data_IF_317615975182
#
_entry.id   IF_317615975182
#
_cell.length_a   1.000
_cell.length_b   1.000
_cell.length_c   1.000
_cell.angle_alpha   90.00
_cell.angle_beta   90.00
_cell.angle_gamma   90.00
#
_symmetry.space_group_name_H-M   'P 1'
#
loop_
_entity.id
_entity.type
_entity.pdbx_description
1 polymer ?
#
# COMPACT_ATOMS: atom_id res chain seq x y z
N UNK A 1 25.71 21.93 13.82
CA UNK A 1 25.64 21.46 13.30
C UNK A 1 26.67 20.42 12.78
N UNK A 2 25.73 19.34 12.77
CA UNK A 2 26.15 17.99 11.75
C UNK A 2 24.76 17.17 12.12
N UNK A 3 24.56 16.79 11.08
CA UNK A 3 25.03 15.91 9.28
C UNK A 3 23.58 16.23 9.10
N UNK A 4 23.08 16.71 7.49
CA UNK A 4 22.04 16.08 6.75
C UNK A 4 22.51 15.62 6.02
N UNK A 5 22.33 13.97 6.08
CA UNK A 5 23.13 13.64 5.45
C UNK A 5 21.61 13.00 4.22
N UNK A 6 21.88 12.68 3.01
CA UNK A 6 21.24 12.55 1.95
C UNK A 6 20.02 12.26 2.66
N UNK A 7 18.94 13.23 2.24
CA UNK A 7 17.38 12.91 2.37
C UNK A 7 17.09 12.12 1.68
N UNK A 8 16.95 10.53 0.94
CA UNK A 8 16.19 10.09 -0.31
C UNK A 8 14.74 10.80 -0.20
N UNK A 9 14.35 11.21 -1.58
CA UNK A 9 13.36 11.69 -2.53
C UNK A 9 13.07 10.90 -2.80
N UNK A 10 12.14 10.71 -2.47
CA UNK A 10 11.29 9.19 -3.08
C UNK A 10 10.48 9.93 -4.39
N UNK A 11 10.41 9.05 -5.53
CA UNK A 11 9.78 10.06 -6.75
C UNK A 11 8.41 9.82 -6.33
N UNK A 12 8.01 11.13 -6.98
CA UNK A 12 6.03 10.80 -7.02
C UNK A 12 5.42 9.95 -8.07
N UNK A 13 6.26 9.00 -8.67
CA UNK A 13 6.03 8.24 -10.16
C UNK A 13 6.43 7.15 -9.59
N UNK A 14 5.98 5.38 -9.82
CA UNK A 14 6.24 4.51 -9.42
C UNK A 14 5.88 3.80 -10.59
N UNK A 15 7.05 3.67 -11.09
CA UNK A 15 7.43 2.97 -12.81
C UNK A 15 6.64 3.49 -13.37
N UNK A 16 6.31 5.28 -13.80
CA UNK A 16 5.99 5.55 -14.36
C UNK A 16 3.85 6.03 -14.07
N UNK A 17 3.69 5.41 -13.71
CA UNK A 17 2.34 5.37 -12.53
C UNK A 17 2.23 6.78 -11.64
N UNK A 18 1.12 8.08 -11.67
CA UNK A 18 1.81 8.67 -10.92
C UNK A 18 0.97 8.15 -9.18
N UNK A 19 1.71 8.28 -8.21
CA UNK A 19 0.82 8.27 -6.62
C UNK A 19 -0.58 9.32 -6.69
N UNK A 20 -0.95 10.50 -6.99
CA UNK A 20 -1.61 11.08 -7.64
C UNK A 20 -3.10 10.49 -8.06
N UNK A 21 -3.22 9.31 -9.25
CA UNK A 21 -3.76 8.90 -9.56
C UNK A 21 -4.76 7.69 -9.21
N UNK A 22 -5.63 7.87 -9.61
CA UNK A 22 -7.01 6.64 -8.75
C UNK A 22 -6.72 6.43 -7.65
N UNK A 23 -6.14 7.40 -6.58
CA UNK A 23 -6.42 7.19 -5.40
C UNK A 23 -8.50 6.67 -4.88
N UNK A 24 -8.77 6.07 -4.45
CA UNK A 24 -9.62 5.76 -3.91
C UNK A 24 -10.09 5.35 -2.63
N UNK A 25 -10.81 6.26 -1.46
CA UNK A 25 -10.85 6.00 -0.61
C UNK A 25 -11.30 4.48 -0.48
N UNK A 26 -11.06 3.84 0.98
CA UNK A 26 -11.66 2.37 1.19
C UNK A 26 -10.98 1.99 2.17
N UNK A 27 -11.79 1.69 3.12
CA UNK A 27 -11.61 1.11 4.65
C UNK A 27 -11.39 -0.36 4.55
N UNK A 28 -11.43 -1.11 3.44
CA UNK A 28 -11.02 -2.40 3.69
C UNK A 28 -10.13 -3.03 3.23
N UNK A 29 -8.47 -3.14 4.14
CA UNK A 29 -7.34 -3.44 3.97
C UNK A 29 -7.23 -4.51 3.72
N UNK A 30 -5.90 -5.06 3.48
CA UNK A 30 -5.41 -6.30 2.72
C UNK A 30 -5.59 -7.19 3.39
N UNK A 31 -4.74 -7.21 4.77
CA UNK A 31 -4.90 -7.92 6.35
C UNK A 31 -6.66 -8.50 6.62
N UNK A 32 -7.83 -7.42 6.45
CA UNK A 32 -8.94 -8.57 6.92
C UNK A 32 -9.93 -9.07 5.21
N UNK A 33 -9.35 -8.08 4.04
CA UNK A 33 -9.68 -9.43 2.69
C UNK A 33 -8.97 -10.97 3.20
N UNK A 34 -7.63 -10.96 3.64
CA UNK A 34 -7.12 -12.28 3.30
C UNK A 34 -7.98 -12.99 4.25
N UNK A 35 -7.99 -12.39 5.55
CA UNK A 35 -8.82 -13.28 6.84
C UNK A 35 -9.66 -13.86 6.47
N UNK A 36 -10.44 -12.87 5.50
CA UNK A 36 -12.01 -13.44 5.54
C UNK A 36 -11.92 -14.12 3.99
N UNK A 37 -11.02 -14.60 3.25
CA UNK A 37 -10.49 -14.87 2.00
C UNK A 37 -10.42 -16.52 2.90
N UNK A 38 -9.52 -16.68 3.41
CA UNK A 38 -8.83 -17.88 4.21
C UNK A 38 -10.19 -18.58 4.93
N UNK A 39 -11.08 -17.41 6.04
CA UNK A 39 -12.22 -18.07 6.55
C UNK A 39 -13.42 -18.77 5.38
N UNK A 40 -13.79 -18.09 4.55
CA UNK A 40 -14.39 -18.78 3.54
C UNK A 40 -13.66 -19.92 2.76
N UNK A 41 -12.42 -20.48 2.88
CA UNK A 41 -11.72 -21.66 1.99
C UNK A 41 -11.59 -21.02 0.59
N UNK A 42 -10.89 -19.78 0.11
CA UNK A 42 -11.29 -19.08 -1.14
C UNK A 42 -12.38 -18.64 -2.00
N UNK A 43 -13.56 -19.00 -1.47
CA UNK A 43 -14.55 -18.72 -2.18
C UNK A 43 -14.89 -17.35 -2.42
N UNK A 44 -14.16 -16.81 -3.50
CA UNK A 44 -14.92 -15.24 -3.81
C UNK A 44 -15.76 -14.99 -3.79
N UNK A 45 -17.29 -15.49 -4.22
CA UNK A 45 -18.56 -15.40 -4.08
C UNK A 45 -18.91 -14.58 -2.18
N UNK A 46 -18.05 -15.14 -1.48
CA UNK A 46 -18.48 -14.45 -0.19
C UNK A 46 -17.83 -13.66 0.25
N UNK A 47 -16.74 -12.78 -0.32
CA UNK A 47 -16.64 -11.36 -0.37
C UNK A 47 -17.48 -10.47 -0.08
N UNK A 48 -17.55 -9.61 0.63
CA UNK A 48 -18.46 -8.53 0.10
C UNK A 48 -17.39 -7.33 -1.07
N UNK A 49 -18.43 -6.38 -1.40
CA UNK A 49 -17.78 -5.35 -2.55
C UNK A 49 -16.55 -4.91 -2.00
N UNK A 50 -16.40 -4.89 -0.93
CA UNK A 50 -14.96 -4.02 -0.50
C UNK A 50 -13.99 -4.57 0.12
N UNK A 51 -13.92 -6.06 0.55
CA UNK A 51 -13.07 -7.30 -0.01
C UNK A 51 -12.71 -7.37 -1.33
N UNK A 52 -13.60 -7.65 -2.04
CA UNK A 52 -13.16 -8.01 -3.78
C UNK A 52 -12.92 -6.85 -4.28
N UNK A 53 -12.80 -5.32 -3.75
CA UNK A 53 -11.92 -4.41 -4.36
C UNK A 53 -10.10 -4.82 -3.84
N UNK A 54 -10.42 -4.69 -2.54
CA UNK A 54 -8.95 -5.17 -1.97
C UNK A 54 -8.64 -6.38 -2.86
N UNK A 55 -9.05 -7.39 -2.97
CA UNK A 55 -8.56 -8.59 -3.54
C UNK A 55 -8.11 -8.01 -4.98
N UNK A 56 -9.25 -7.27 -5.90
CA UNK A 56 -8.04 -7.05 -6.66
C UNK A 56 -6.81 -5.95 -6.51
N UNK A 57 -7.19 -4.75 -5.97
CA UNK A 57 -6.07 -3.79 -5.94
C UNK A 57 -4.49 -4.72 -5.64
N UNK A 58 -4.76 -6.09 -5.16
CA UNK A 58 -3.46 -6.63 -4.98
C UNK A 58 -3.07 -7.65 -6.15
N UNK A 59 -4.27 -7.81 -6.98
CA UNK A 59 -4.28 -8.96 -8.41
C UNK A 59 -4.38 -10.32 -7.21
N UNK A 60 -4.89 -10.67 -6.51
CA UNK A 60 -4.29 -11.98 -5.52
C UNK A 60 -4.80 -12.88 -5.91
N UNK A 61 -5.80 -13.36 -7.07
CA UNK A 61 -6.18 -14.09 -7.91
C UNK A 61 -5.12 -14.62 -8.35
N UNK A 62 -3.74 -13.94 -8.92
CA UNK A 62 -2.30 -14.94 -9.32
C UNK A 62 -1.71 -15.58 -8.74
N UNK A 63 -2.21 -15.24 -7.32
CA UNK A 63 -1.34 -15.60 -5.81
C UNK A 63 -2.53 -16.60 -5.16
N UNK A 64 -3.76 -17.05 -5.33
CA UNK A 64 -4.65 -17.43 -4.33
C UNK A 64 -4.12 -18.99 -3.62
N UNK A 65 -3.44 -19.71 -4.71
CA UNK A 65 -3.36 -21.14 -4.05
C UNK A 65 -2.41 -20.69 -3.23
N UNK A 66 -1.41 -19.94 -3.58
CA UNK A 66 0.01 -20.19 -2.89
C UNK A 66 -0.77 -19.72 -1.38
N UNK A 67 -1.43 -18.27 -1.50
CA UNK A 67 -1.61 -17.80 0.10
C UNK A 67 -2.43 -18.61 1.15
N UNK A 68 -3.54 -18.85 0.37
CA UNK A 68 -4.13 -20.13 0.95
C UNK A 68 -3.57 -21.41 2.04
N UNK A 69 -2.38 -21.69 1.34
CA UNK A 69 -1.70 -22.67 2.01
C UNK A 69 -0.64 -22.39 2.54
N UNK A 70 0.17 -21.42 2.45
CA UNK A 70 0.91 -20.70 3.23
C UNK A 70 0.67 -20.27 5.12
N UNK A 71 1.93 -20.35 5.73
CA UNK A 71 1.53 -19.53 6.95
C UNK A 71 1.19 -18.29 6.77
N UNK A 72 0.95 -17.70 8.21
CA UNK A 72 1.25 -16.00 8.23
C UNK A 72 2.57 -15.43 7.48
N UNK A 73 3.15 -15.55 7.80
CA UNK A 73 4.78 -15.24 7.58
C UNK A 73 5.13 -15.35 6.18
N UNK A 74 4.81 -16.64 5.49
CA UNK A 74 4.69 -17.15 4.10
C UNK A 74 3.91 -16.39 3.13
N UNK A 75 3.00 -15.85 3.76
CA UNK A 75 1.87 -15.06 2.91
C UNK A 75 2.03 -13.52 2.90
N UNK A 76 2.67 -13.06 4.01
CA UNK A 76 3.36 -11.47 3.74
C UNK A 76 4.60 -11.97 2.61
N UNK A 77 5.60 -12.88 2.67
CA UNK A 77 6.50 -13.02 1.33
C UNK A 77 5.89 -12.90 0.59
N UNK A 78 5.51 -13.98 -0.19
CA UNK A 78 4.06 -14.17 -1.67
C UNK A 78 3.84 -12.80 -1.93
N UNK A 79 3.31 -12.34 -1.04
CA UNK A 79 2.46 -10.63 -1.31
C UNK A 79 3.81 -9.77 -1.86
N UNK A 80 4.79 -9.62 -1.08
CA UNK A 80 5.57 -8.61 -1.01
C UNK A 80 6.23 -8.95 -2.79
N UNK A 81 6.59 -10.24 -2.77
CA UNK A 81 7.51 -10.62 -3.98
C UNK A 81 6.55 -10.51 -5.44
N UNK A 82 5.02 -10.83 -4.59
CA UNK A 82 3.80 -10.47 -6.37
C UNK A 82 3.59 -8.76 -6.54
N UNK A 83 3.83 -8.00 -5.35
CA UNK A 83 3.49 -6.54 -5.76
C UNK A 83 5.27 -6.10 -6.72
N UNK A 84 6.04 -6.49 -6.15
CA UNK A 84 7.57 -5.99 -7.00
C UNK A 84 7.29 -7.30 -8.40
N UNK A 85 6.57 -8.02 -8.63
CA UNK A 85 6.24 -8.38 -10.06
C UNK A 85 5.69 -7.99 -10.81
N UNK A 86 4.35 -7.22 -10.38
CA UNK A 86 2.97 -6.45 -11.38
C UNK A 86 3.31 -5.07 -11.49
N UNK A 87 3.58 -4.85 -12.82
CA UNK A 87 3.40 -3.63 -13.08
C UNK A 87 2.45 -2.43 -12.92
N UNK A 88 3.14 -1.69 -12.00
CA UNK A 88 2.07 -0.86 -10.83
C UNK A 88 0.65 -0.43 -11.41
N UNK A 89 0.92 0.10 -12.92
CA UNK A 89 -0.37 0.33 -13.75
C UNK A 89 -1.45 -0.68 -13.19
N UNK A 90 -1.45 -1.90 -13.13
CA UNK A 90 -2.25 -2.98 -13.34
C UNK A 90 -2.49 -3.05 -11.07
N UNK A 91 -1.48 -2.33 -10.56
CA UNK A 91 -2.11 -2.27 -8.63
C UNK A 91 -3.37 -1.73 -8.63
N UNK A 92 -4.47 -2.03 -7.92
CA UNK A 92 -4.96 -0.98 -7.38
C UNK A 92 -4.69 -0.01 -6.50
N UNK A 93 -5.93 1.21 -6.02
CA UNK A 93 -5.52 2.51 -4.94
C UNK A 93 -4.57 1.59 -3.67
N UNK A 94 -5.64 0.75 -3.05
CA UNK A 94 -5.10 0.42 -1.70
C UNK A 94 -3.76 -0.18 -1.93
N UNK A 95 -2.98 -0.65 -2.60
CA UNK A 95 -1.46 -1.16 -2.97
C UNK A 95 -1.04 -0.29 -3.23
N UNK A 96 -1.07 1.16 -3.56
CA UNK A 96 -0.23 2.35 -3.75
C UNK A 96 -0.27 3.32 -3.31
N UNK A 97 -1.74 3.18 -2.33
CA UNK A 97 -1.46 4.04 -0.76
C UNK A 97 -0.37 4.13 0.23
N UNK A 98 0.24 2.52 -0.54
CA UNK A 98 1.33 2.19 0.85
C UNK A 98 2.60 3.40 0.10
N UNK A 99 2.55 3.02 -1.01
CA UNK A 99 3.71 4.25 -1.52
C UNK A 99 3.68 5.91 -0.97
N UNK A 100 2.34 5.99 -1.34
CA UNK A 100 1.75 7.11 -1.17
C UNK A 100 2.29 7.65 -0.15
N UNK A 101 2.04 7.03 1.28
CA UNK A 101 2.17 7.16 1.97
C UNK A 101 3.55 7.28 2.39
N UNK A 102 4.71 6.63 2.12
CA UNK A 102 6.05 6.44 2.10
C UNK A 102 6.73 7.59 1.46
N UNK A 103 6.19 7.94 0.05
CA UNK A 103 6.58 9.27 -0.44
C UNK A 103 6.02 10.19 0.39
N UNK A 104 4.85 10.36 1.34
CA UNK A 104 5.05 11.89 1.85
C UNK A 104 5.72 11.56 3.10
N UNK A 105 5.69 11.04 3.97
CA UNK A 105 6.42 10.18 5.07
C UNK A 105 7.80 10.95 5.37
N UNK A 106 8.72 10.58 3.51
CA UNK A 106 10.15 10.61 3.84
C UNK A 106 10.33 12.26 2.90
N UNK A 107 9.93 12.56 2.01
CA UNK A 107 9.73 13.92 1.22
C UNK A 107 9.33 14.94 2.24
N UNK A 108 8.09 14.82 3.46
CA UNK A 108 7.53 15.99 3.86
C UNK A 108 7.29 15.89 4.86
N UNK A 109 7.47 14.67 5.62
CA UNK A 109 7.56 14.02 7.06
C UNK A 109 6.91 13.03 7.17
N UNK A 110 6.85 12.15 8.64
CA UNK A 110 6.33 11.26 8.86
C UNK A 110 4.87 11.98 9.81
N UNK A 111 3.66 10.75 9.56
CA UNK A 111 2.20 11.01 10.32
C UNK A 111 1.29 11.82 9.43
N UNK A 112 0.35 11.14 10.02
CA UNK A 112 -1.16 11.75 10.11
C UNK A 112 -1.58 12.73 9.22
N UNK A 113 -0.94 14.06 10.23
CA UNK A 113 -1.42 15.09 9.86
C UNK A 113 -0.45 16.06 9.17
N UNK A 114 1.12 15.31 8.65
CA UNK A 114 1.54 15.97 7.83
C UNK A 114 0.99 14.99 6.46
N UNK A 115 0.35 13.86 6.54
CA UNK A 115 -0.06 12.88 5.61
C UNK A 115 -1.74 14.01 4.67
N UNK A 116 -2.21 14.47 5.85
CA UNK A 116 -3.31 15.09 5.68
C UNK A 116 -3.44 16.48 4.87
N UNK A 117 -2.50 17.17 5.57
CA UNK A 117 -2.01 18.56 5.02
C UNK A 117 -1.56 17.99 3.46
N UNK A 118 -0.60 17.11 3.16
CA UNK A 118 -0.21 16.98 1.74
C UNK A 118 -1.18 16.28 0.77
N UNK A 119 -2.15 15.61 0.88
CA UNK A 119 -3.23 14.97 0.42
C UNK A 119 -3.90 16.10 -0.11
N UNK A 120 -4.28 17.23 0.56
CA UNK A 120 -4.97 18.35 0.50
C UNK A 120 -4.76 19.58 -0.39
N UNK A 121 -3.06 19.96 -0.08
CA UNK A 121 -2.82 21.09 -0.77
C UNK A 121 -2.26 20.01 -2.71
N UNK A 122 -2.24 18.70 -2.22
CA UNK A 122 -2.08 18.01 -3.83
C UNK A 122 -3.02 17.84 -4.43
N UNK A 123 -4.62 18.13 -3.46
CA UNK A 123 -5.84 18.54 -4.55
C UNK A 123 -6.19 16.47 -5.11
N UNK A 124 -5.52 15.81 -3.63
CA UNK A 124 -6.07 14.28 -4.11
C UNK A 124 -7.33 14.16 -3.53
N UNK A 125 -7.70 15.15 -2.36
CA UNK A 125 -8.94 14.77 -1.47
C UNK A 125 -9.11 15.93 -0.80
N UNK A 126 -10.12 16.73 -0.83
CA UNK A 126 -10.59 17.98 -0.26
C UNK A 126 -11.34 17.47 1.15
N UNK A 127 -12.06 15.92 1.36
CA UNK A 127 -12.91 15.56 2.19
C UNK A 127 -11.76 15.16 3.22
N UNK A 128 -11.84 15.25 4.64
CA UNK A 128 -11.24 14.98 5.70
C UNK A 128 -11.24 13.27 5.41
N UNK A 129 -12.65 12.91 5.59
CA UNK A 129 -13.05 11.30 5.63
C UNK A 129 -12.67 10.11 4.66
N UNK A 130 -12.07 11.14 3.24
CA UNK A 130 -11.20 10.66 2.09
C UNK A 130 -9.61 10.56 2.63
N UNK A 131 -9.03 11.12 2.87
CA UNK A 131 -7.82 11.35 3.53
C UNK A 131 -7.87 10.46 4.70
N UNK A 132 -8.58 10.01 5.50
CA UNK A 132 -8.65 9.26 6.77
C UNK A 132 -8.80 7.97 6.22
N UNK A 133 -9.30 7.52 5.12
CA UNK A 133 -9.41 6.14 4.69
C UNK A 133 -8.03 6.09 3.81
N UNK A 134 -7.76 6.57 3.09
CA UNK A 134 -6.03 6.72 2.35
C UNK A 134 -5.27 6.02 3.73
N UNK A 135 -5.02 7.44 3.97
CA UNK A 135 -3.78 6.87 5.01
C UNK A 135 -4.28 5.99 5.95
N UNK A 136 -5.40 5.20 6.45
CA UNK A 136 -5.32 4.24 7.18
C UNK A 136 -5.08 3.03 6.44
N UNK A 137 -5.36 2.30 5.23
CA UNK A 137 -4.85 1.74 4.02
C UNK A 137 -3.67 1.54 4.02
N UNK A 138 -3.62 2.64 3.14
CA UNK A 138 -1.53 2.80 2.87
C UNK A 138 -0.89 2.63 4.32
N UNK A 139 -1.27 3.37 5.32
CA UNK A 139 -0.42 2.73 6.26
C UNK A 139 -0.53 1.56 7.26
N UNK A 140 -2.11 0.84 7.11
CA UNK A 140 -1.92 -0.34 7.58
C UNK A 140 -1.76 -1.66 6.69
N UNK A 141 -1.66 -1.68 5.24
CA UNK A 141 -1.12 -2.43 4.51
C UNK A 141 0.30 -2.10 4.90
N UNK A 142 1.00 -1.20 4.69
CA UNK A 142 2.51 -1.01 4.62
C UNK A 142 2.47 -1.60 6.19
N UNK A 143 2.57 -1.36 7.01
CA UNK A 143 2.75 -1.96 8.51
C UNK A 143 2.46 -3.32 8.51
N UNK A 144 1.18 -4.28 7.95
CA UNK A 144 0.94 -5.22 7.68
C UNK A 144 2.01 -6.33 7.02
N UNK A 145 2.36 -5.29 6.33
CA UNK A 145 3.60 -5.98 4.89
C UNK A 145 5.09 -5.85 5.43
N UNK A 146 5.03 -5.29 6.75
CA UNK A 146 6.20 -4.65 7.39
C UNK A 146 7.30 -4.01 6.38
N UNK A 147 6.50 -2.92 5.74
CA UNK A 147 6.83 -2.15 4.20
C UNK A 147 7.44 -1.02 5.28
N UNK A 148 6.30 -0.28 6.40
CA UNK A 148 6.38 0.85 6.94
C UNK A 148 6.28 0.68 8.63
N UNK A 149 6.97 1.69 8.92
CA UNK A 149 6.51 2.07 10.33
C UNK A 149 5.22 2.23 10.71
N UNK A 150 5.10 2.20 12.34
CA UNK A 150 3.39 3.27 12.45
C UNK A 150 3.55 4.57 12.31
N UNK A 151 4.24 5.00 12.26
CA UNK A 151 4.35 6.61 11.96
C UNK A 151 4.23 6.94 10.31
N UNK A 152 4.58 5.63 9.82
CA UNK A 152 4.22 5.99 8.48
C UNK A 152 5.62 5.90 7.11
N UNK A 153 6.84 6.45 7.98
CA UNK A 153 8.15 6.09 7.36
C UNK A 153 8.25 4.78 7.09
N UNK A 154 9.46 4.97 6.25
CA UNK A 154 9.87 3.52 5.03
C UNK A 154 10.63 2.40 6.49
N UNK A 155 10.26 1.41 6.74
CA UNK A 155 10.82 0.17 7.15
C UNK A 155 12.10 -0.55 6.33
N UNK A 156 11.58 -0.79 5.22
CA UNK A 156 12.11 -1.73 4.19
C UNK A 156 12.28 -1.38 2.52
N UNK A 157 13.34 -0.28 3.38
CA UNK A 157 14.44 0.31 1.66
C UNK A 157 14.21 -0.31 0.55
N UNK A 158 14.51 -1.83 0.73
CA UNK A 158 15.35 -2.90 0.04
C UNK A 158 13.95 -2.81 -0.73
N UNK A 159 12.67 -2.93 -0.12
CA UNK A 159 11.38 -3.73 -1.05
C UNK A 159 10.98 -2.04 -1.74
N UNK A 160 11.19 -0.91 -0.98
CA UNK A 160 10.77 0.46 -1.49
C UNK A 160 11.67 0.88 -3.12
N UNK A 161 13.34 0.30 -2.57
CA UNK A 161 14.36 0.53 -4.10
C UNK A 161 13.57 -0.27 -5.03
N UNK A 162 13.57 -1.54 -4.91
CA UNK A 162 13.31 -2.60 -5.93
C UNK A 162 11.58 -2.16 -6.61
N UNK A 163 10.49 -2.00 -5.62
CA UNK A 163 9.50 -1.69 -5.97
C UNK A 163 9.51 -0.46 -7.40
N UNK A 164 10.62 0.61 -7.30
CA UNK A 164 10.74 2.03 -8.00
C UNK A 164 11.53 1.15 -9.29
N UNK A 165 12.45 0.42 -8.75
CA UNK A 165 13.49 0.19 -10.24
C UNK A 165 12.79 -0.97 -10.92
N UNK A 166 12.03 -1.74 -10.44
CA UNK A 166 11.68 -2.87 -11.03
C UNK A 166 11.62 -3.03 -12.73
N UNK A 167 12.21 -3.16 -13.50
CA UNK A 167 12.19 -3.51 -14.77
C UNK A 167 11.61 -4.82 -15.40
#
# INVERSE_FOLDING_TARGET
MKHKENSIILPEKLRGRSIHEKVIPTVCNLKNMLDKLIEVCGDISQLKQWEKRSYQAYYIEGIKSDVLKASHEERVKIIRNHILSLDPHELGASCTDIYLVAVVAENYGAGKDIFFQYVKEKEITSESGSAQAIWQVGKGDGVYLGILNEDGSVKDWDFIARWVKSS
#
